data_IF_314929525980
#
_entry.id   IF_314929525980
#
_cell.length_a   1.000
_cell.length_b   1.000
_cell.length_c   1.000
_cell.angle_alpha   90.00
_cell.angle_beta   90.00
_cell.angle_gamma   90.00
#
_symmetry.space_group_name_H-M   'P 1'
#
loop_
_entity.id
_entity.type
_entity.pdbx_description
1 polymer ?
#
# COMPACT_ATOMS: atom_id res chain seq x y z
N UNK A 1 12.11 -37.84 -2.12
CA UNK A 1 12.99 -37.09 -2.35
C UNK A 1 13.91 -37.49 -3.57
N UNK A 2 13.78 -37.16 -5.11
CA UNK A 2 14.03 -37.18 -6.25
C UNK A 2 15.15 -36.30 -6.20
N UNK A 3 16.17 -37.08 -6.33
CA UNK A 3 17.84 -36.64 -6.78
C UNK A 3 17.27 -36.20 -8.47
N UNK A 4 17.31 -34.60 -8.66
CA UNK A 4 17.42 -34.29 -10.06
C UNK A 4 18.75 -33.80 -10.32
N UNK A 5 19.33 -35.37 -10.59
CA UNK A 5 20.61 -35.28 -11.61
C UNK A 5 20.57 -34.05 -12.68
N UNK A 6 21.15 -32.98 -12.06
CA UNK A 6 21.39 -31.58 -13.01
C UNK A 6 22.55 -31.95 -13.87
N UNK A 7 22.31 -32.22 -15.02
CA UNK A 7 23.04 -32.41 -16.29
C UNK A 7 23.79 -30.95 -16.23
N UNK A 8 25.09 -31.08 -15.57
CA UNK A 8 26.13 -29.88 -16.38
C UNK A 8 25.95 -29.82 -17.57
N UNK A 9 26.30 -28.86 -18.22
CA UNK A 9 26.85 -27.64 -19.61
C UNK A 9 28.24 -27.70 -19.71
N UNK A 10 28.22 -28.10 -20.57
CA UNK A 10 30.03 -27.85 -21.48
C UNK A 10 30.53 -26.41 -22.06
N UNK A 11 30.84 -25.39 -21.05
CA UNK A 11 30.75 -23.83 -21.49
C UNK A 11 32.30 -23.82 -22.35
N UNK A 12 33.54 -23.88 -21.56
CA UNK A 12 34.69 -23.62 -22.38
C UNK A 12 35.81 -24.59 -21.97
N UNK A 13 36.76 -24.43 -22.61
CA UNK A 13 38.27 -25.06 -22.17
C UNK A 13 39.07 -24.11 -21.24
N UNK A 14 39.73 -25.14 -20.36
CA UNK A 14 39.89 -24.33 -19.42
C UNK A 14 41.48 -23.28 -19.83
N UNK A 15 42.12 -23.96 -21.05
CA UNK A 15 43.13 -22.79 -21.68
C UNK A 15 42.29 -21.38 -22.28
N UNK A 16 40.79 -21.40 -22.53
CA UNK A 16 40.52 -20.15 -22.63
C UNK A 16 39.81 -19.02 -21.44
N UNK A 17 40.40 -19.36 -20.36
CA UNK A 17 39.80 -19.00 -19.02
C UNK A 17 41.36 -18.62 -18.20
N UNK A 18 42.54 -17.97 -19.00
CA UNK A 18 43.88 -18.08 -17.78
C UNK A 18 43.54 -17.29 -16.95
N UNK A 19 44.55 -17.59 -15.67
CA UNK A 19 44.35 -17.26 -14.18
C UNK A 19 44.46 -15.66 -14.27
N UNK A 20 43.30 -14.89 -13.61
CA UNK A 20 43.03 -13.46 -13.78
C UNK A 20 42.28 -13.35 -14.82
N UNK A 21 42.11 -14.07 -15.80
CA UNK A 21 41.41 -13.52 -17.30
C UNK A 21 39.35 -13.75 -16.25
N UNK A 22 38.62 -13.03 -17.46
CA UNK A 22 37.02 -12.94 -17.84
C UNK A 22 36.74 -13.78 -19.15
N UNK A 23 35.82 -14.57 -18.86
CA UNK A 23 35.32 -14.89 -20.28
C UNK A 23 33.57 -15.25 -19.90
N UNK A 24 32.80 -14.43 -21.44
CA UNK A 24 31.38 -14.60 -20.98
C UNK A 24 30.73 -15.43 -21.46
N UNK A 25 30.24 -16.67 -21.43
CA UNK A 25 29.50 -17.88 -22.00
C UNK A 25 27.91 -17.71 -21.30
N UNK A 26 27.26 -18.26 -22.33
CA UNK A 26 25.54 -18.86 -22.11
C UNK A 26 25.30 -20.30 -21.75
N UNK A 27 24.94 -20.64 -21.31
CA UNK A 27 23.96 -21.69 -20.61
C UNK A 27 22.81 -21.15 -19.87
N UNK A 28 21.59 -22.15 -20.96
CA UNK A 28 20.24 -22.50 -20.91
C UNK A 28 19.54 -21.16 -20.97
N UNK A 29 20.15 -20.01 -21.49
CA UNK A 29 20.13 -18.61 -22.61
C UNK A 29 19.97 -17.90 -20.77
N UNK A 30 21.09 -18.13 -19.97
CA UNK A 30 21.28 -16.98 -18.93
C UNK A 30 22.85 -16.82 -19.67
N UNK A 31 23.16 -15.58 -19.30
CA UNK A 31 24.55 -14.71 -19.47
C UNK A 31 25.37 -15.18 -18.53
N UNK A 32 26.59 -15.78 -18.64
CA UNK A 32 27.34 -15.85 -17.35
C UNK A 32 28.76 -15.26 -17.60
N UNK A 33 28.72 -15.12 -16.75
CA UNK A 33 30.75 -14.46 -16.23
C UNK A 33 31.33 -15.69 -15.37
N UNK A 34 32.20 -15.84 -15.91
CA UNK A 34 33.33 -16.99 -15.76
C UNK A 34 34.23 -16.13 -15.55
N UNK A 35 35.34 -16.17 -13.90
CA UNK A 35 36.50 -15.79 -13.69
C UNK A 35 37.02 -16.82 -12.90
N UNK A 36 38.36 -16.52 -13.79
CA UNK A 36 39.28 -17.70 -13.26
C UNK A 36 40.52 -16.60 -12.19
N UNK A 37 39.59 -16.59 -10.43
CA UNK A 37 40.47 -15.80 -9.55
C UNK A 37 41.27 -16.76 -8.80
N UNK A 38 42.45 -16.07 -8.92
CA UNK A 38 43.67 -16.79 -8.10
C UNK A 38 43.67 -18.44 -8.85
N UNK A 39 43.32 -18.87 -9.91
CA UNK A 39 43.55 -20.08 -10.07
C UNK A 39 41.97 -21.16 -9.94
N UNK A 40 41.55 -20.56 -8.80
CA UNK A 40 39.24 -20.74 -8.75
C UNK A 40 38.77 -20.59 -9.70
N UNK A 41 38.30 -21.27 -10.51
CA UNK A 41 37.01 -20.63 -11.68
C UNK A 41 35.71 -20.49 -10.70
N UNK A 42 35.58 -19.47 -11.17
CA UNK A 42 34.02 -18.69 -10.52
C UNK A 42 33.35 -18.21 -11.32
N UNK A 43 31.84 -19.19 -11.42
CA UNK A 43 30.67 -18.04 -12.76
C UNK A 43 29.55 -17.80 -12.05
N UNK A 44 29.22 -16.62 -11.91
CA UNK A 44 27.84 -15.82 -12.27
C UNK A 44 27.36 -15.40 -12.78
N UNK A 45 25.91 -14.58 -12.80
CA UNK A 45 24.99 -14.03 -13.82
C UNK A 45 25.99 -12.71 -13.99
N UNK A 46 25.45 -12.82 -15.76
CA UNK A 46 26.55 -11.81 -16.04
C UNK A 46 25.91 -10.16 -16.11
N UNK A 47 25.00 -10.29 -15.84
CA UNK A 47 23.71 -9.06 -15.23
C UNK A 47 24.12 -8.57 -14.00
N UNK A 48 24.82 -7.63 -13.65
CA UNK A 48 24.32 -7.00 -12.39
C UNK A 48 23.25 -7.20 -11.83
N UNK A 49 22.84 -7.63 -10.70
CA UNK A 49 21.24 -7.42 -10.08
C UNK A 49 20.99 -5.76 -9.84
N UNK A 50 21.62 -4.88 -9.40
CA UNK A 50 21.12 -3.55 -9.94
C UNK A 50 20.30 -3.52 -10.83
N UNK A 51 21.15 -2.75 -12.20
CA UNK A 51 20.72 -2.18 -13.74
C UNK A 51 21.03 -3.07 -14.93
N UNK A 52 21.55 -4.42 -14.72
CA UNK A 52 22.09 -5.75 -15.86
C UNK A 52 23.11 -5.28 -16.49
N UNK A 53 24.54 -4.38 -15.80
CA UNK A 53 25.84 -3.77 -16.60
C UNK A 53 26.42 -5.46 -16.89
N UNK A 54 26.88 -5.46 -17.87
CA UNK A 54 27.98 -7.11 -18.04
C UNK A 54 28.89 -6.86 -16.79
N UNK A 55 28.85 -7.56 -16.08
CA UNK A 55 29.84 -8.06 -14.86
C UNK A 55 31.04 -8.60 -15.37
N UNK A 56 30.77 -9.59 -16.50
CA UNK A 56 32.62 -9.93 -16.86
C UNK A 56 33.40 -8.87 -17.42
N UNK A 57 33.34 -7.67 -17.36
CA UNK A 57 33.86 -6.53 -17.50
C UNK A 57 34.20 -5.65 -16.08
N UNK A 58 34.30 -6.01 -14.97
CA UNK A 58 34.55 -5.93 -13.80
C UNK A 58 35.83 -6.28 -13.46
N UNK A 59 36.15 -5.66 -12.62
CA UNK A 59 37.79 -5.76 -11.89
C UNK A 59 37.27 -6.42 -10.76
N UNK A 60 37.80 -8.12 -10.35
CA UNK A 60 38.29 -8.78 -9.60
C UNK A 60 39.42 -8.25 -8.27
N UNK A 61 39.34 -8.33 -7.15
CA UNK A 61 40.14 -8.32 -6.05
C UNK A 61 39.72 -8.80 -4.90
N UNK A 62 40.45 -9.60 -4.49
CA UNK A 62 41.15 -10.65 -3.19
C UNK A 62 39.60 -11.42 -3.12
N UNK A 63 38.77 -12.09 -4.37
CA UNK A 63 37.34 -12.59 -4.47
C UNK A 63 36.95 -11.84 -4.40
N UNK A 64 36.11 -10.30 -4.73
CA UNK A 64 35.44 -9.56 -4.57
C UNK A 64 35.52 -8.77 -6.09
N UNK A 65 34.17 -9.07 -6.98
CA UNK A 65 34.46 -8.24 -7.72
C UNK A 65 33.57 -6.92 -7.88
N UNK A 66 33.79 -5.62 -8.44
CA UNK A 66 33.22 -4.37 -8.18
C UNK A 66 32.87 -4.11 -9.40
N UNK A 67 31.10 -4.12 -9.67
CA UNK A 67 30.44 -3.63 -10.63
C UNK A 67 30.77 -2.22 -11.16
N UNK A 68 31.36 -1.77 -12.82
CA UNK A 68 31.95 -0.46 -13.10
C UNK A 68 31.02 0.43 -13.45
N UNK A 69 29.31 0.20 -13.23
CA UNK A 69 28.72 0.98 -13.35
C UNK A 69 27.96 2.07 -11.98
N UNK A 70 27.46 1.07 -10.94
CA UNK A 70 27.21 1.72 -9.77
C UNK A 70 28.17 1.45 -8.26
N UNK A 71 29.55 0.76 -8.64
CA UNK A 71 30.34 0.15 -7.99
C UNK A 71 29.57 -0.97 -7.04
N UNK A 72 28.61 -1.45 -6.79
CA UNK A 72 28.15 -2.80 -6.37
C UNK A 72 29.53 -3.86 -6.39
N UNK A 73 29.74 -4.05 -4.89
CA UNK A 73 30.46 -5.22 -4.76
C UNK A 73 30.20 -6.87 -4.33
N UNK A 74 30.51 -7.65 -5.00
CA UNK A 74 29.95 -8.92 -5.17
C UNK A 74 31.35 -10.29 -4.87
N UNK A 75 31.09 -11.12 -3.56
CA UNK A 75 32.05 -12.09 -3.09
C UNK A 75 31.31 -13.07 -4.62
N UNK A 76 32.63 -13.50 -5.07
CA UNK A 76 32.06 -14.49 -6.22
C UNK A 76 31.74 -15.82 -5.66
N UNK A 77 32.02 -16.56 -4.84
CA UNK A 77 31.98 -17.69 -4.21
C UNK A 77 30.80 -17.65 -4.02
N UNK A 78 30.01 -17.15 -3.25
CA UNK A 78 28.63 -16.46 -2.66
C UNK A 78 27.61 -16.02 -3.84
N UNK A 79 28.06 -14.88 -4.15
CA UNK A 79 27.20 -14.29 -5.26
C UNK A 79 26.91 -13.32 -3.91
N UNK A 80 27.01 -13.05 -2.46
CA UNK A 80 27.06 -11.81 -1.80
C UNK A 80 27.02 -10.58 -2.08
N UNK A 81 25.86 -9.92 -2.07
CA UNK A 81 26.28 -8.41 -1.94
C UNK A 81 26.79 -7.61 -0.60
N UNK A 82 27.80 -7.02 -1.38
CA UNK A 82 28.33 -6.49 0.17
C UNK A 82 27.96 -5.17 -0.34
N UNK A 83 27.45 -4.58 -1.03
CA UNK A 83 26.86 -2.92 -1.16
C UNK A 83 25.22 -3.42 0.02
N UNK A 84 25.43 -1.92 1.16
CA UNK A 84 23.95 -2.15 1.73
C UNK A 84 22.83 -1.85 0.72
N UNK A 85 21.85 -2.51 0.76
CA UNK A 85 20.88 -2.63 0.11
C UNK A 85 20.76 -3.25 -1.26
N UNK A 86 21.90 -3.80 -1.58
CA UNK A 86 22.00 -4.85 -2.59
C UNK A 86 21.61 -6.18 -2.46
N UNK A 87 21.24 -6.35 -3.91
CA UNK A 87 20.52 -7.90 -4.03
C UNK A 87 22.03 -8.71 -4.45
N UNK A 88 22.02 -9.56 -4.28
CA UNK A 88 22.81 -11.27 -4.36
C UNK A 88 22.74 -11.10 -5.96
N UNK A 89 23.90 -11.57 -6.31
CA UNK A 89 24.18 -12.13 -8.24
C UNK A 89 23.83 -13.41 -8.29
N UNK A 90 23.70 -14.22 -9.03
CA UNK A 90 23.12 -15.46 -9.05
C UNK A 90 24.50 -16.25 -9.29
N UNK A 91 24.90 -17.43 -8.61
CA UNK A 91 26.03 -18.13 -8.98
C UNK A 91 25.99 -19.30 -9.57
N UNK A 92 26.38 -19.69 -9.97
CA UNK A 92 26.23 -21.26 -11.68
C UNK A 92 27.54 -22.06 -10.56
N UNK A 93 27.13 -23.80 -10.28
CA UNK A 93 28.01 -24.21 -9.77
C UNK A 93 28.84 -25.31 -10.87
N UNK A 94 30.15 -25.05 -10.80
CA UNK A 94 31.40 -24.98 -11.09
C UNK A 94 31.76 -26.50 -11.40
N UNK A 95 31.56 -27.37 -12.44
CA UNK A 95 32.48 -28.74 -12.89
C UNK A 95 33.77 -28.42 -13.53
N UNK A 96 35.67 -28.61 -13.13
CA UNK A 96 36.33 -28.79 -14.30
C UNK A 96 36.58 -30.43 -14.08
N UNK A 97 36.53 -31.21 -15.63
CA UNK A 97 36.67 -32.24 -15.49
C UNK A 97 37.38 -32.46 -17.14
N UNK A 98 38.54 -33.04 -17.32
CA UNK A 98 39.65 -33.22 -18.35
C UNK A 98 39.62 -31.76 -19.20
N UNK A 99 40.17 -31.04 -18.45
CA UNK A 99 40.45 -29.32 -19.09
C UNK A 99 39.18 -28.69 -19.26
N UNK A 100 37.92 -29.32 -19.39
CA UNK A 100 36.97 -28.64 -19.54
C UNK A 100 35.84 -27.84 -18.54
N UNK A 101 35.26 -26.94 -18.52
CA UNK A 101 34.75 -25.70 -17.43
C UNK A 101 32.89 -26.44 -17.78
N UNK A 102 32.68 -26.78 -16.77
CA UNK A 102 30.79 -27.07 -17.10
C UNK A 102 30.06 -26.40 -16.17
N UNK A 103 28.96 -26.13 -16.28
CA UNK A 103 27.86 -25.27 -15.48
C UNK A 103 26.78 -25.92 -15.07
N UNK A 104 26.53 -25.44 -13.89
CA UNK A 104 24.88 -26.33 -13.28
C UNK A 104 24.19 -25.22 -14.80
N UNK A 105 22.96 -25.58 -15.21
CA UNK A 105 21.99 -24.99 -16.32
C UNK A 105 21.03 -23.68 -15.67
N UNK A 106 21.30 -23.61 -14.54
CA UNK A 106 20.53 -22.46 -13.72
C UNK A 106 21.44 -22.13 -12.50
N UNK A 107 21.50 -20.89 -11.85
CA UNK A 107 21.99 -20.51 -10.83
C UNK A 107 21.46 -20.97 -9.69
N UNK A 108 22.60 -21.02 -8.62
CA UNK A 108 21.98 -21.71 -7.58
C UNK A 108 20.71 -20.76 -6.66
N UNK A 109 20.15 -21.32 -5.76
CA UNK A 109 18.98 -21.27 -5.44
C UNK A 109 17.69 -20.55 -6.04
N UNK A 110 17.59 -20.74 -7.92
CA UNK A 110 16.78 -20.47 -8.94
C UNK A 110 15.28 -21.23 -8.54
N UNK A 111 15.44 -22.07 -7.41
CA UNK A 111 14.06 -22.91 -7.25
C UNK A 111 12.40 -21.44 -6.63
N UNK A 112 11.52 -21.73 -7.50
CA UNK A 112 10.71 -20.88 -7.00
C UNK A 112 10.16 -20.57 -5.75
N UNK A 113 10.67 -21.21 -4.39
CA UNK A 113 10.18 -21.03 -3.19
C UNK A 113 11.60 -19.89 -2.86
N UNK A 114 12.97 -20.44 -2.99
CA UNK A 114 13.96 -19.20 -2.79
C UNK A 114 13.72 -17.57 -3.33
N UNK A 115 13.01 -18.05 -4.69
CA UNK A 115 13.05 -16.91 -5.59
C UNK A 115 11.69 -16.18 -4.93
N UNK A 116 10.94 -16.23 -4.41
CA UNK A 116 9.68 -16.17 -3.71
C UNK A 116 10.37 -15.33 -2.21
N UNK A 117 11.04 -15.95 -1.47
CA UNK A 117 11.54 -15.67 -0.25
C UNK A 117 12.51 -14.15 -0.21
N UNK A 118 13.26 -14.52 -1.38
CA UNK A 118 13.90 -13.25 -1.80
C UNK A 118 13.64 -11.89 -2.14
N UNK A 119 12.66 -12.31 -3.13
CA UNK A 119 11.78 -11.02 -3.62
C UNK A 119 10.42 -10.49 -2.05
N UNK A 120 9.88 -11.25 -1.80
CA UNK A 120 9.51 -10.55 -0.22
C UNK A 120 10.36 -9.76 0.09
N UNK A 121 11.37 -10.03 0.93
CA UNK A 121 12.35 -9.60 1.68
C UNK A 121 13.16 -8.35 0.87
N UNK A 122 13.04 -8.30 0.01
CA UNK A 122 13.63 -7.23 -1.28
C UNK A 122 12.30 -6.06 -1.28
N UNK A 123 10.78 -6.53 -1.38
CA UNK A 123 9.87 -5.48 -1.14
C UNK A 123 9.42 -5.37 0.16
N UNK A 124 10.12 -6.06 1.39
CA UNK A 124 9.97 -5.64 2.79
C UNK A 124 11.15 -4.18 2.99
N UNK A 125 12.23 -4.79 2.09
CA UNK A 125 13.40 -3.12 2.37
C UNK A 125 12.96 -2.54 1.43
N UNK A 126 12.63 -2.27 0.29
CA UNK A 126 12.12 -1.95 -0.89
C UNK A 126 10.85 -0.61 0.05
N UNK A 127 9.85 -1.09 0.90
CA UNK A 127 9.23 -0.30 1.51
C UNK A 127 9.52 0.56 2.57
N UNK A 128 10.86 -0.34 3.36
CA UNK A 128 11.45 0.45 4.56
C UNK A 128 12.35 1.45 4.35
N UNK A 129 12.75 1.46 3.08
CA UNK A 129 14.05 2.64 2.82
C UNK A 129 12.98 3.11 1.70
N UNK A 130 11.64 3.33 1.35
CA UNK A 130 11.08 4.07 0.23
C UNK A 130 11.90 3.91 -1.10
N UNK A 131 11.98 2.89 -1.50
CA UNK A 131 13.08 2.60 -2.73
C UNK A 131 11.90 2.38 -3.79
N UNK A 132 11.21 2.47 -4.56
CA UNK A 132 10.23 2.34 -5.55
C UNK A 132 10.81 1.75 -6.40
N UNK A 133 12.22 1.53 -7.17
CA UNK A 133 12.83 0.93 -7.82
C UNK A 133 12.88 -0.83 -7.50
N UNK A 134 13.45 -0.67 -5.93
CA UNK A 134 13.33 -2.16 -5.22
C UNK A 134 12.21 -2.77 -4.97
N UNK A 135 10.99 -2.28 -5.08
CA UNK A 135 9.92 -2.29 -4.91
C UNK A 135 9.08 -2.90 -5.77
N UNK A 136 9.55 -2.04 -7.20
CA UNK A 136 8.99 -2.55 -8.36
C UNK A 136 9.70 -4.25 -8.98
N UNK A 137 10.68 -3.95 -8.59
CA UNK A 137 11.52 -5.23 -8.94
C UNK A 137 11.39 -6.47 -8.61
N UNK A 138 10.78 -6.31 -6.62
CA UNK A 138 10.24 -7.02 -6.32
C UNK A 138 9.06 -7.60 -6.76
N UNK A 139 8.32 -6.79 -6.99
CA UNK A 139 6.80 -7.27 -7.26
C UNK A 139 6.44 -7.65 -8.87
N UNK A 140 7.58 -7.66 -9.76
CA UNK A 140 7.98 -7.92 -10.75
C UNK A 140 8.11 -9.76 -10.69
N UNK A 141 9.31 -9.86 -9.32
CA UNK A 141 9.39 -11.28 -9.11
C UNK A 141 9.06 -12.01 -8.59
N UNK A 142 7.87 -11.52 -8.29
CA UNK A 142 6.63 -11.95 -7.34
C UNK A 142 5.61 -12.43 -8.17
N UNK A 143 5.29 -11.56 -9.45
CA UNK A 143 4.59 -11.95 -10.51
C UNK A 143 4.11 -13.54 -11.07
N UNK A 144 3.42 -14.31 -10.96
CA UNK A 144 3.54 -15.42 -11.42
C UNK A 144 4.56 -16.53 -10.14
N UNK A 145 4.40 -16.16 -9.07
CA UNK A 145 4.80 -17.04 -7.92
C UNK A 145 4.27 -16.70 -6.62
N UNK A 146 3.74 -16.05 -6.48
CA UNK A 146 3.12 -15.24 -5.13
C UNK A 146 1.40 -14.64 -5.94
N UNK A 147 0.30 -14.67 -4.99
CA UNK A 147 -0.72 -14.22 -5.21
C UNK A 147 -1.02 -12.67 -4.78
N UNK A 148 -1.48 -12.13 -5.74
CA UNK A 148 -1.57 -10.61 -4.98
C UNK A 148 -2.19 -10.35 -3.71
N UNK A 149 -2.89 -10.98 -3.28
CA UNK A 149 -3.37 -10.89 -2.01
C UNK A 149 -2.33 -10.62 -0.85
N UNK A 150 -1.40 -12.19 -1.18
CA UNK A 150 -0.35 -11.93 -0.40
C UNK A 150 0.36 -10.36 -0.09
N UNK A 151 0.90 -10.24 -1.22
CA UNK A 151 1.61 -8.91 -1.34
C UNK A 151 1.23 -7.79 -0.73
N UNK A 152 -0.17 -7.71 -1.54
CA UNK A 152 -1.39 -6.48 -0.70
C UNK A 152 -1.04 -6.88 1.03
N UNK A 153 -1.43 -8.11 1.70
CA UNK A 153 -1.45 -8.20 2.75
C UNK A 153 -0.10 -7.65 3.54
N UNK A 154 1.06 -7.88 3.07
CA UNK A 154 2.17 -7.68 3.86
C UNK A 154 2.56 -5.42 3.67
N UNK A 155 2.25 -5.30 2.29
CA UNK A 155 1.89 -3.55 1.94
C UNK A 155 0.81 -3.45 3.33
N UNK A 156 -0.02 -4.01 3.66
CA UNK A 156 -0.81 -3.32 4.30
C UNK A 156 -0.71 -3.45 6.18
N UNK A 157 0.60 -4.60 6.27
CA UNK A 157 0.91 -4.68 7.45
C UNK A 157 2.19 -3.91 7.78
N UNK A 158 3.02 -3.75 6.77
CA UNK A 158 3.85 -2.36 6.71
C UNK A 158 3.24 -0.87 6.86
N UNK A 159 2.37 -0.52 6.50
CA UNK A 159 1.18 0.73 6.37
C UNK A 159 0.69 0.53 7.78
N UNK A 160 0.36 -0.38 8.42
CA UNK A 160 -0.40 -0.44 9.99
C UNK A 160 0.49 -0.16 11.01
N UNK A 161 1.57 -1.36 10.43
CA UNK A 161 2.43 -1.38 11.60
C UNK A 161 3.31 -0.11 12.13
N UNK A 162 4.04 0.35 10.95
CA UNK A 162 5.16 1.78 10.73
C UNK A 162 4.03 2.93 10.88
N UNK A 163 2.89 3.34 11.33
CA UNK A 163 2.16 4.65 11.25
C UNK A 163 1.41 4.38 12.56
N UNK A 164 2.04 5.31 13.29
CA UNK A 164 1.25 5.67 14.78
C UNK A 164 -0.21 5.94 14.73
N UNK A 165 -0.14 6.97 13.78
CA UNK A 165 -1.24 7.84 13.72
C UNK A 165 -2.12 6.62 12.93
N UNK A 166 -2.01 5.40 12.89
CA UNK A 166 -3.00 4.40 12.27
C UNK A 166 -3.60 4.44 11.10
N UNK A 167 -4.66 4.19 10.37
CA UNK A 167 -4.85 4.39 9.07
C UNK A 167 -4.56 5.68 8.14
N UNK A 168 -4.38 5.49 7.07
CA UNK A 168 -3.69 6.99 6.61
C UNK A 168 -4.06 7.06 4.62
N UNK A 169 -3.46 8.30 4.37
CA UNK A 169 -3.89 7.99 2.48
C UNK A 169 -3.01 7.11 2.07
N UNK A 170 -1.94 6.85 2.53
CA UNK A 170 -1.14 5.58 1.89
C UNK A 170 -1.96 4.21 1.70
N UNK A 171 -2.69 4.01 2.59
CA UNK A 171 -3.39 3.09 2.66
C UNK A 171 -4.81 2.99 1.20
N UNK A 172 -5.46 4.43 1.87
CA UNK A 172 -6.56 5.07 0.68
C UNK A 172 -6.23 4.72 -0.62
N UNK A 173 -4.83 5.26 -0.71
CA UNK A 173 -4.15 5.57 -2.74
C UNK A 173 -4.42 3.82 -2.56
N UNK A 174 -3.72 2.83 -1.88
CA UNK A 174 -3.76 1.17 -2.45
C UNK A 174 -4.85 0.95 -2.41
N UNK A 175 -5.50 0.96 -1.94
CA UNK A 175 -7.29 0.26 -1.66
C UNK A 175 -7.96 0.92 -3.00
N UNK A 176 -7.80 2.47 -3.24
CA UNK A 176 -8.68 3.08 -4.33
C UNK A 176 -7.76 2.26 -5.72
N UNK A 177 -6.67 2.18 -6.21
CA UNK A 177 -6.02 1.55 -6.97
C UNK A 177 -6.38 0.18 -7.09
N UNK A 178 -6.61 -1.16 -6.09
CA UNK A 178 -7.27 -2.40 -6.31
C UNK A 178 -8.24 -2.22 -6.73
N UNK A 179 -9.56 -1.28 -6.00
CA UNK A 179 -10.86 -1.13 -6.67
C UNK A 179 -10.81 -0.86 -8.32
N UNK A 180 -9.54 -0.21 -8.59
CA UNK A 180 -9.67 0.38 -10.41
C UNK A 180 -9.12 -0.98 -11.00
N UNK A 181 -8.13 -1.77 -10.46
CA UNK A 181 -7.05 -3.00 -10.74
C UNK A 181 -7.83 -3.80 -12.00
N UNK A 182 -9.58 -4.14 -11.76
CA UNK A 182 -9.64 -4.99 -12.73
C UNK A 182 -10.12 -4.11 -14.28
N UNK A 183 -10.07 -2.71 -14.28
CA UNK A 183 -10.40 -1.86 -15.58
C UNK A 183 -9.28 -1.63 -16.08
N UNK A 184 -7.96 -2.65 -15.63
CA UNK A 184 -6.50 -1.65 -16.29
C UNK A 184 -5.89 -3.31 -17.44
N UNK A 185 -4.92 -3.15 -17.70
CA UNK A 185 -4.23 -4.44 -18.54
C UNK A 185 -2.73 -4.73 -17.21
N UNK A 186 -3.08 -5.95 -17.66
CA UNK A 186 -1.87 -6.39 -17.02
C UNK A 186 -0.69 -5.75 -16.88
N UNK A 187 0.05 -5.06 -17.58
CA UNK A 187 1.25 -3.61 -17.26
C UNK A 187 0.80 -3.01 -16.79
N UNK A 188 -0.25 -2.19 -16.42
CA UNK A 188 -1.01 -0.96 -15.76
C UNK A 188 -1.16 -1.54 -14.41
N UNK A 189 -1.51 -2.99 -14.06
CA UNK A 189 -2.36 -3.17 -12.97
C UNK A 189 -0.90 -3.53 -12.14
N UNK A 190 0.15 -3.74 -12.67
CA UNK A 190 1.36 -3.68 -11.85
C UNK A 190 2.32 -3.14 -11.70
N UNK A 191 1.97 -1.65 -12.40
CA UNK A 191 2.36 -0.24 -12.20
C UNK A 191 1.22 0.43 -10.58
N UNK A 192 0.13 0.12 -10.48
CA UNK A 192 -1.05 0.49 -9.86
C UNK A 192 -0.35 0.11 -8.22
N UNK A 193 -0.16 -1.23 -8.33
CA UNK A 193 0.47 -2.02 -7.19
C UNK A 193 1.87 -1.19 -6.60
N UNK A 194 2.48 -1.08 -7.77
CA UNK A 194 4.02 -0.33 -7.36
C UNK A 194 3.60 1.38 -6.74
N UNK A 195 2.73 1.52 -7.49
CA UNK A 195 2.29 2.82 -7.08
C UNK A 195 1.74 2.99 -5.68
N UNK A 196 0.64 2.50 -5.21
CA UNK A 196 -0.25 2.09 -4.04
C UNK A 196 0.66 1.82 -3.28
N UNK A 197 1.97 0.78 -3.20
CA UNK A 197 2.55 0.19 -2.45
C UNK A 197 3.84 1.35 -1.65
N UNK A 198 4.23 2.07 -3.31
CA UNK A 198 5.55 3.44 -2.52
C UNK A 198 4.33 4.29 -1.99
N UNK A 199 3.02 5.18 -2.27
CA UNK A 199 2.69 5.53 -0.97
C UNK A 199 1.99 5.12 -0.12
N UNK A 200 1.95 3.80 0.16
CA UNK A 200 2.21 2.97 1.85
C UNK A 200 3.28 3.18 2.16
N UNK A 201 4.55 3.00 1.65
CA UNK A 201 6.10 3.08 2.31
C UNK A 201 6.10 4.87 2.66
N UNK A 202 5.64 5.31 1.66
CA UNK A 202 6.22 6.85 1.82
C UNK A 202 5.09 7.47 3.29
N UNK A 203 4.12 7.33 3.52
CA UNK A 203 3.35 7.56 4.64
C UNK A 203 3.85 7.13 6.33
N UNK A 204 4.12 5.82 5.85
CA UNK A 204 4.90 5.39 7.30
C UNK A 204 6.30 5.53 7.43
N UNK A 205 6.89 6.25 6.33
CA UNK A 205 8.70 6.37 6.67
C UNK A 205 8.84 7.86 7.52
N UNK A 206 9.54 7.03 8.68
CA UNK A 206 9.98 8.34 9.74
C UNK A 206 8.85 7.98 10.49
N UNK A 207 7.89 7.26 10.85
CA UNK A 207 7.07 7.36 12.10
C UNK A 207 6.91 6.24 12.88
N UNK A 208 6.85 6.54 14.06
CA UNK A 208 6.69 5.32 15.08
C UNK A 208 5.44 3.92 14.86
N UNK A 209 6.24 3.03 15.32
CA UNK A 209 5.52 2.13 14.91
C UNK A 209 4.15 2.30 15.81
N UNK A 210 3.08 1.62 15.49
CA UNK A 210 1.90 1.15 16.45
C UNK A 210 1.63 0.52 17.09
N UNK A 211 1.30 0.42 18.33
CA UNK A 211 1.25 -0.83 19.08
C UNK A 211 0.17 -1.50 18.98
N UNK A 212 -0.32 -2.84 19.15
CA UNK A 212 -1.34 -3.25 19.28
C UNK A 212 -1.95 -3.59 20.71
N UNK A 213 -2.93 -3.76 20.85
CA UNK A 213 -4.49 -3.42 22.07
C UNK A 213 -4.84 -4.32 21.98
N UNK A 214 -5.39 -5.31 23.31
CA UNK A 214 -6.62 -6.05 23.35
C UNK A 214 -7.46 -5.19 23.51
N UNK A 215 -8.68 -6.28 23.57
CA UNK A 215 -10.03 -5.86 23.95
C UNK A 215 -10.18 -5.31 25.41
N UNK A 216 -10.80 -4.72 25.97
CA UNK A 216 -11.49 -4.83 27.28
C UNK A 216 -11.48 -6.47 27.96
N UNK A 217 -11.03 -6.51 29.68
CA UNK A 217 -11.26 -7.35 30.38
C UNK A 217 -12.90 -8.14 29.90
N UNK A 218 -13.00 -9.61 29.74
CA UNK A 218 -14.25 -9.95 30.10
C UNK A 218 -14.94 -10.15 31.26
N UNK A 219 -14.89 -9.55 32.33
CA UNK A 219 -15.28 -9.78 33.49
C UNK A 219 -16.18 -8.07 33.88
N UNK A 220 -17.53 -8.50 33.90
CA UNK A 220 -18.37 -7.39 33.57
C UNK A 220 -19.01 -7.74 32.27
N UNK A 221 -20.73 -7.09 32.05
CA UNK A 221 -20.88 -7.26 30.91
C UNK A 221 -21.23 -5.70 30.77
N UNK A 222 -20.62 -4.93 29.76
CA UNK A 222 -20.90 -3.65 29.28
C UNK A 222 -22.21 -3.92 27.94
N UNK A 223 -23.97 -3.13 28.50
CA UNK A 223 -24.37 -3.11 27.02
C UNK A 223 -23.76 -2.83 25.45
N UNK A 224 -24.53 -3.18 24.85
CA UNK A 224 -24.01 -2.11 23.37
C UNK A 224 -23.94 -1.27 23.42
N UNK A 225 -25.38 -0.33 24.12
CA UNK A 225 -25.27 1.05 24.07
C UNK A 225 -23.93 2.07 25.44
N UNK A 226 -24.13 0.78 26.01
CA UNK A 226 -23.00 1.21 27.04
C UNK A 226 -21.34 1.88 26.76
N UNK A 227 -21.24 0.41 25.64
CA UNK A 227 -20.11 0.38 24.72
C UNK A 227 -20.39 2.02 23.77
N UNK A 228 -21.24 1.99 23.29
CA UNK A 228 -21.25 3.41 22.25
C UNK A 228 -21.05 4.44 22.71
N UNK A 229 -21.46 4.46 24.30
CA UNK A 229 -21.66 5.88 24.57
C UNK A 229 -20.61 6.07 25.27
N UNK A 230 -19.07 5.01 25.59
CA UNK A 230 -18.30 4.95 26.50
C UNK A 230 -17.25 4.65 25.24
N UNK A 231 -16.96 4.73 24.18
CA UNK A 231 -16.16 4.84 23.01
C UNK A 231 -16.48 6.30 22.44
N UNK A 232 -17.83 7.05 22.43
CA UNK A 232 -17.65 8.52 21.72
C UNK A 232 -17.22 9.60 22.98
N UNK A 233 -17.77 9.10 24.23
CA UNK A 233 -16.94 9.49 25.45
C UNK A 233 -15.63 10.13 25.12
N UNK A 234 -14.59 8.48 25.17
CA UNK A 234 -13.44 8.33 25.00
C UNK A 234 -12.86 9.05 23.81
N UNK A 235 -13.17 9.13 22.27
CA UNK A 235 -13.26 10.04 21.08
C UNK A 235 -13.23 11.75 21.54
N UNK A 236 -14.22 12.02 22.31
CA UNK A 236 -14.26 13.02 22.82
C UNK A 236 -13.41 13.79 23.78
N UNK A 237 -13.06 12.99 24.78
CA UNK A 237 -11.99 13.14 25.58
C UNK A 237 -10.36 13.14 25.16
N UNK A 238 -10.71 12.84 23.73
CA UNK A 238 -9.29 12.71 22.64
C UNK A 238 -8.22 11.67 23.27
N UNK A 239 -8.99 10.39 24.27
CA UNK A 239 -8.25 9.10 24.48
C UNK A 239 -8.46 8.02 23.52
N UNK A 240 -7.67 8.44 22.41
CA UNK A 240 -7.92 6.80 21.51
C UNK A 240 -7.22 5.64 21.95
N UNK A 241 -6.63 5.49 23.04
CA UNK A 241 -6.15 3.90 23.38
C UNK A 241 -6.88 3.63 24.22
N UNK A 242 -7.72 4.04 25.02
CA UNK A 242 -9.15 3.77 26.11
C UNK A 242 -10.23 3.43 24.59
N UNK A 243 -10.54 4.26 23.65
CA UNK A 243 -11.45 3.70 22.65
C UNK A 243 -11.05 2.88 21.72
N UNK A 244 -9.82 2.95 21.32
CA UNK A 244 -9.39 1.89 20.52
C UNK A 244 -10.08 0.36 21.14
N UNK A 245 -9.68 0.22 22.59
CA UNK A 245 -10.06 -1.15 23.00
C UNK A 245 -11.56 -1.57 23.18
N UNK A 246 -12.26 -0.01 23.15
CA UNK A 246 -13.64 -0.08 23.32
C UNK A 246 -14.03 -0.72 21.86
N UNK A 247 -13.75 -0.15 21.06
CA UNK A 247 -14.11 -0.82 19.53
C UNK A 247 -13.78 -2.28 19.31
N UNK A 248 -12.30 -2.54 19.73
CA UNK A 248 -12.20 -4.02 19.76
C UNK A 248 -13.03 -4.64 20.44
N UNK A 249 -13.35 -4.23 21.47
CA UNK A 249 -14.36 -5.29 22.41
C UNK A 249 -15.47 -5.08 21.92
N UNK A 250 -15.87 -3.87 21.13
CA UNK A 250 -17.33 -4.50 20.15
C UNK A 250 -17.02 -5.39 19.07
N UNK A 251 -15.93 -4.82 18.22
CA UNK A 251 -15.77 -6.20 16.92
C UNK A 251 -15.66 -7.56 17.35
N UNK A 252 -15.21 -8.01 18.89
CA UNK A 252 -14.99 -9.13 19.17
C UNK A 252 -16.40 -9.65 19.50
N UNK A 253 -16.70 -9.03 19.71
CA UNK A 253 -18.35 -9.26 20.32
C UNK A 253 -19.66 -9.80 19.38
N UNK A 254 -19.76 -8.50 18.56
CA UNK A 254 -20.22 -7.99 17.74
C UNK A 254 -20.24 -8.00 16.36
N UNK A 255 -18.71 -8.23 15.54
CA UNK A 255 -18.51 -8.20 14.46
C UNK A 255 -18.22 -7.13 13.81
N UNK A 256 -17.80 -6.81 11.94
CA UNK A 256 -17.30 -5.86 11.65
C UNK A 256 -18.31 -4.61 11.73
N UNK A 257 -19.31 -5.31 11.49
CA UNK A 257 -21.35 -4.24 11.12
C UNK A 257 -21.53 -3.45 12.32
N UNK A 258 -21.12 -3.88 13.18
CA UNK A 258 -21.24 -3.39 14.48
C UNK A 258 -19.99 -1.72 15.18
N UNK A 259 -18.85 -2.74 14.58
CA UNK A 259 -17.83 -1.53 14.79
C UNK A 259 -17.90 -0.39 13.50
N UNK A 260 -18.72 -0.73 12.48
CA UNK A 260 -19.19 0.04 11.51
C UNK A 260 -19.65 1.53 11.96
N UNK A 261 -20.85 0.76 12.30
CA UNK A 261 -22.03 1.76 13.65
C UNK A 261 -21.54 2.45 14.13
N UNK A 262 -20.11 2.37 14.82
CA UNK A 262 -19.58 2.79 16.15
C UNK A 262 -18.83 3.85 15.24
N UNK A 263 -18.00 3.04 14.68
CA UNK A 263 -16.76 4.00 14.17
C UNK A 263 -17.44 5.39 13.24
N UNK A 264 -18.82 5.39 12.61
CA UNK A 264 -19.44 6.45 11.64
C UNK A 264 -19.74 7.22 12.91
N UNK A 265 -20.94 6.94 13.82
CA UNK A 265 -21.51 7.63 14.85
C UNK A 265 -19.83 9.01 15.22
N UNK A 266 -19.26 7.93 16.03
CA UNK A 266 -18.07 9.00 16.30
C UNK A 266 -17.22 10.11 15.59
N UNK A 267 -17.79 9.33 14.12
CA UNK A 267 -16.96 10.41 12.57
C UNK A 267 -18.01 11.15 12.86
N UNK A 268 -19.12 11.16 12.98
CA UNK A 268 -19.93 12.10 12.51
C UNK A 268 -20.92 13.27 13.70
N UNK A 269 -19.78 13.09 14.39
CA UNK A 269 -20.14 13.62 16.30
C UNK A 269 -19.91 14.90 15.77
N UNK A 270 -18.92 15.25 14.95
CA UNK A 270 -18.08 16.53 14.39
C UNK A 270 -18.28 16.45 12.97
N UNK A 271 -18.92 17.33 12.25
CA UNK A 271 -19.58 17.77 11.29
C UNK A 271 -18.12 17.64 10.03
N UNK A 272 -17.15 18.04 10.64
CA UNK A 272 -15.84 18.45 9.85
C UNK A 272 -14.46 17.98 10.75
N UNK A 273 -14.51 17.15 11.33
CA UNK A 273 -13.64 15.87 11.69
C UNK A 273 -12.70 15.48 10.30
N UNK A 274 -11.30 16.43 10.84
CA UNK A 274 -10.46 16.13 10.21
C UNK A 274 -10.82 16.23 8.25
N UNK A 275 -11.74 17.48 8.02
CA UNK A 275 -12.77 17.81 6.55
C UNK A 275 -13.02 16.42 5.97
N UNK A 276 -13.46 15.36 7.04
CA UNK A 276 -14.63 14.25 6.34
C UNK A 276 -13.23 13.15 6.47
N UNK A 277 -12.04 13.30 6.18
CA UNK A 277 -11.21 12.26 5.68
C UNK A 277 -11.06 10.88 6.86
N UNK A 278 -11.80 11.11 7.93
CA UNK A 278 -12.13 9.92 8.74
C UNK A 278 -13.27 8.79 7.81
N UNK A 279 -14.20 9.68 7.38
CA UNK A 279 -15.40 8.94 7.03
C UNK A 279 -14.64 8.24 5.79
N UNK A 280 -14.05 8.80 4.74
CA UNK A 280 -13.15 8.48 3.65
C UNK A 280 -12.37 7.11 4.24
N UNK A 281 -11.68 7.34 5.74
CA UNK A 281 -10.81 6.23 5.96
C UNK A 281 -11.42 4.93 6.28
N UNK A 282 -12.55 5.14 6.71
CA UNK A 282 -13.47 4.07 7.09
C UNK A 282 -13.96 3.46 6.53
N UNK A 283 -14.82 3.76 4.94
CA UNK A 283 -14.97 3.46 3.60
C UNK A 283 -14.10 2.86 2.90
N UNK A 284 -12.88 3.06 3.02
CA UNK A 284 -11.61 2.22 2.31
C UNK A 284 -10.81 1.68 3.54
N UNK A 285 -10.77 1.74 4.75
CA UNK A 285 -10.69 -0.08 5.29
C UNK A 285 -11.46 -0.68 4.69
N UNK A 286 -12.95 -0.75 4.89
CA UNK A 286 -14.04 -1.93 4.25
C UNK A 286 -14.04 -2.35 3.25
N UNK A 287 -13.39 -1.64 2.36
CA UNK A 287 -13.12 -2.11 0.71
C UNK A 287 -11.44 -2.58 0.81
N UNK A 288 -10.42 -2.25 1.92
CA UNK A 288 -9.48 -3.16 1.65
C UNK A 288 -9.86 -4.59 2.56
N UNK A 289 -10.55 -4.39 3.47
CA UNK A 289 -10.64 -5.84 4.30
C UNK A 289 -11.73 -7.03 3.26
N UNK A 290 -12.70 -6.35 2.34
CA UNK A 290 -12.86 -7.09 0.97
C UNK A 290 -11.81 -7.64 0.34
N UNK A 291 -11.00 -7.11 0.03
CA UNK A 291 -9.48 -7.40 -1.04
C UNK A 291 -8.56 -8.61 -0.42
N UNK A 292 -8.91 -8.01 1.49
CA UNK A 292 -8.13 -9.34 1.87
C UNK A 292 -8.53 -10.46 2.57
N UNK A 293 -10.22 -10.76 1.93
CA UNK A 293 -11.00 -11.44 2.69
C UNK A 293 -11.19 -11.35 4.06
N UNK A 294 -11.05 -10.02 4.65
CA UNK A 294 -11.29 -10.11 6.34
C UNK A 294 -10.40 -10.34 7.22
N UNK A 295 -9.25 -10.91 6.27
CA UNK A 295 -8.26 -10.70 7.03
C UNK A 295 -7.43 -9.13 7.66
N UNK A 296 -6.68 -9.30 8.65
CA UNK A 296 -6.28 -8.28 9.01
C UNK A 296 -7.22 -6.84 10.11
N UNK A 297 -8.76 -7.66 10.03
CA UNK A 297 -10.01 -6.80 10.13
C UNK A 297 -9.65 -6.03 12.03
N UNK A 298 -8.85 -6.62 12.97
CA UNK A 298 -8.78 -5.75 14.36
C UNK A 298 -7.75 -4.83 13.65
N UNK A 299 -6.50 -5.08 13.38
CA UNK A 299 -5.29 -4.46 12.76
C UNK A 299 -6.01 -3.38 12.37
N UNK A 300 -6.64 -3.20 10.92
CA UNK A 300 -7.31 -2.00 9.68
C UNK A 300 -8.20 -1.44 10.83
N UNK A 301 -9.62 -2.07 11.24
CA UNK A 301 -10.46 -1.35 11.98
C UNK A 301 -9.80 -0.28 12.91
N UNK A 302 -9.09 -1.17 13.82
CA UNK A 302 -8.32 -0.27 15.10
C UNK A 302 -7.59 0.90 14.86
N UNK A 303 -6.96 0.17 13.87
CA UNK A 303 -5.88 1.73 13.28
C UNK A 303 -7.35 3.20 13.06
N UNK A 304 -8.42 2.72 12.89
CA UNK A 304 -8.90 3.98 12.72
C UNK A 304 -9.42 4.90 13.54
N UNK A 305 -8.96 4.37 14.90
CA UNK A 305 -9.35 5.38 15.97
C UNK A 305 -8.79 6.65 16.34
N UNK A 306 -7.23 6.33 16.37
CA UNK A 306 -6.29 7.84 16.72
C UNK A 306 -6.74 8.90 15.92
N UNK A 307 -6.73 8.81 13.98
CA UNK A 307 -7.83 9.80 13.64
C UNK A 307 -8.71 10.28 13.76
N UNK A 308 -9.90 9.19 14.05
CA UNK A 308 -11.48 9.65 15.11
C UNK A 308 -11.12 10.41 16.56
N UNK A 309 -10.12 10.24 17.33
CA UNK A 309 -10.18 10.48 18.26
C UNK A 309 -8.88 11.90 18.69
N UNK A 310 -8.60 11.79 17.34
CA UNK A 310 -7.40 12.91 17.60
C UNK A 310 -7.64 13.89 16.52
N UNK A 311 -8.47 13.70 15.58
CA UNK A 311 -8.96 14.68 14.44
C UNK A 311 -8.86 16.06 15.13
N UNK A 312 -8.58 16.99 13.77
CA UNK A 312 -8.68 18.02 13.65
C UNK A 312 -10.24 18.44 13.67
N UNK A 313 -11.01 19.22 14.55
CA UNK A 313 -12.10 19.44 14.81
C UNK A 313 -12.57 21.12 14.08
N UNK A 314 -12.71 20.77 12.53
CA UNK A 314 -12.62 21.97 11.73
C UNK A 314 -13.97 23.03 12.05
N UNK A 315 -14.76 22.40 12.81
CA UNK A 315 -15.88 23.74 13.44
C UNK A 315 -15.19 24.50 14.63
N UNK A 316 -14.40 24.08 15.00
CA UNK A 316 -14.02 24.43 16.64
C UNK A 316 -12.60 25.90 15.33
N UNK A 317 -12.30 26.07 14.32
CA UNK A 317 -11.93 26.83 13.90
C UNK A 317 -12.32 28.15 13.22
N UNK A 318 -11.35 29.05 13.22
CA UNK A 318 -11.92 30.15 12.78
C UNK A 318 -12.36 30.51 11.14
N UNK A 319 -11.55 29.41 10.57
CA UNK A 319 -12.05 29.44 8.89
C UNK A 319 -13.58 28.95 8.37
N UNK A 320 -13.90 28.17 9.41
CA UNK A 320 -15.82 27.51 9.72
C UNK A 320 -16.67 27.95 10.51
N UNK A 321 -16.28 29.41 10.80
CA UNK A 321 -16.83 29.99 12.10
C UNK A 321 -18.22 30.45 11.24
N UNK A 322 -18.34 30.94 9.93
CA UNK A 322 -19.44 31.00 9.43
C UNK A 322 -20.48 30.13 8.56
N UNK A 323 -20.06 28.61 8.88
CA UNK A 323 -20.54 27.90 8.10
C UNK A 323 -21.18 27.32 9.41
N UNK A 324 -20.76 26.97 10.99
CA UNK A 324 -21.01 26.02 11.96
C UNK A 324 -22.82 26.09 11.90
N UNK A 325 -22.95 27.62 12.25
CA UNK A 325 -24.60 28.06 12.30
C UNK A 325 -25.35 27.64 11.21
N UNK A 326 -25.52 27.92 10.25
CA UNK A 326 -26.38 27.07 8.73
C UNK A 326 -26.36 25.71 8.97
N UNK A 327 -25.39 25.15 9.11
CA UNK A 327 -25.06 23.70 8.97
C UNK A 327 -25.93 22.64 9.97
N UNK A 328 -25.21 23.71 11.77
CA UNK A 328 -25.99 23.76 12.25
C UNK A 328 -27.64 23.67 12.41
N UNK A 329 -28.16 23.94 11.82
CA UNK A 329 -29.85 24.68 11.74
C UNK A 329 -30.63 23.87 10.60
N UNK A 330 -29.44 23.66 9.69
CA UNK A 330 -29.73 22.66 8.77
C UNK A 330 -30.10 21.23 9.22
N UNK A 331 -28.70 20.62 10.01
CA UNK A 331 -28.80 19.25 10.64
C UNK A 331 -30.65 18.89 11.90
N UNK A 332 -30.63 20.06 11.99
CA UNK A 332 -31.52 20.10 12.70
C UNK A 332 -33.03 19.65 12.12
N UNK A 333 -33.15 20.74 11.51
CA UNK A 333 -34.33 20.15 10.47
C UNK A 333 -34.26 19.67 9.41
N UNK A 334 -32.82 18.52 8.96
CA UNK A 334 -33.24 17.36 8.18
C UNK A 334 -34.13 16.15 8.79
N UNK A 335 -35.34 15.27 7.99
CA UNK A 335 -35.51 14.38 8.62
C UNK A 335 -35.01 13.45 9.38
N UNK A 336 -35.37 12.73 9.88
CA UNK A 336 -34.83 11.65 10.44
C UNK A 336 -34.68 10.22 9.68
N UNK A 337 -35.73 10.09 8.64
CA UNK A 337 -35.02 9.27 7.21
C UNK A 337 -34.73 10.32 6.24
N UNK A 338 -33.50 9.96 5.42
CA UNK A 338 -33.37 10.61 4.53
C UNK A 338 -34.55 10.40 3.50
N UNK A 339 -34.27 10.78 2.26
CA UNK A 339 -34.52 10.78 0.88
C UNK A 339 -34.16 8.99 0.26
N UNK A 340 -34.88 8.34 -0.31
CA UNK A 340 -34.47 6.95 -0.58
C UNK A 340 -34.89 6.88 -2.07
N UNK A 341 -34.82 7.28 -3.23
CA UNK A 341 -35.19 7.34 -4.21
C UNK A 341 -33.53 7.62 -5.24
N UNK A 342 -32.95 6.61 -5.41
CA UNK A 342 -31.76 6.56 -6.17
C UNK A 342 -31.63 7.15 -7.66
N UNK A 343 -32.78 7.02 -8.02
CA UNK A 343 -33.21 8.16 -9.14
C UNK A 343 -33.78 9.40 -9.60
N UNK A 344 -33.54 9.99 -8.48
CA UNK A 344 -33.75 11.44 -8.36
C UNK A 344 -32.49 12.26 -9.21
N UNK A 345 -32.99 12.76 -10.02
CA UNK A 345 -32.14 14.01 -10.93
C UNK A 345 -32.58 15.10 -10.54
N UNK A 346 -31.53 16.60 -10.66
CA UNK A 346 -31.93 17.54 -11.03
C UNK A 346 -30.73 18.41 -11.62
N UNK A 347 -31.13 18.74 -12.88
CA UNK A 347 -30.20 19.17 -13.74
C UNK A 347 -29.47 20.57 -13.46
N UNK A 348 -30.60 21.10 -12.29
CA UNK A 348 -29.95 22.80 -12.01
C UNK A 348 -28.94 22.37 -10.65
N UNK A 349 -28.57 21.13 -10.29
CA UNK A 349 -27.91 21.45 -8.70
C UNK A 349 -26.50 20.97 -9.10
N UNK A 350 -25.86 21.05 -10.15
CA UNK A 350 -24.09 20.82 -10.28
C UNK A 350 -23.75 22.62 -10.63
N UNK A 351 -25.24 22.81 -11.42
CA UNK A 351 -24.18 24.54 -11.01
C UNK A 351 -24.46 24.98 -9.78
N UNK A 352 -25.46 24.50 -8.96
CA UNK A 352 -25.72 24.94 -7.75
C UNK A 352 -24.62 25.00 -6.84
N UNK A 353 -23.96 23.61 -6.87
CA UNK A 353 -22.65 22.96 -6.40
C UNK A 353 -21.29 23.81 -6.59
N UNK A 354 -21.42 23.81 -7.58
CA UNK A 354 -20.23 24.72 -8.24
C UNK A 354 -20.13 26.35 -8.05
N UNK A 355 -21.49 26.94 -8.27
CA UNK A 355 -21.16 28.53 -8.35
C UNK A 355 -22.02 29.23 -7.67
N UNK A 356 -22.85 28.34 -6.25
CA UNK A 356 -23.83 29.07 -5.43
C UNK A 356 -23.02 29.37 -4.18
N UNK A 357 -24.15 30.12 -3.36
CA UNK A 357 -23.32 30.88 -1.96
C UNK A 357 -23.68 29.81 -1.41
N UNK A 358 -22.90 29.75 0.16
CA UNK A 358 -23.00 28.72 1.26
C UNK A 358 -24.56 28.11 1.55
N UNK A 359 -25.51 29.35 1.72
CA UNK A 359 -26.83 28.99 1.95
C UNK A 359 -27.76 28.69 0.37
N UNK A 360 -27.21 28.72 -0.20
CA UNK A 360 -28.39 28.02 -1.66
C UNK A 360 -27.82 26.97 -1.62
N UNK A 361 -26.41 26.36 -1.39
CA UNK A 361 -26.07 25.16 -1.55
C UNK A 361 -26.98 24.36 -0.25
N UNK A 362 -26.98 25.19 0.72
CA UNK A 362 -27.56 24.16 1.69
C UNK A 362 -28.99 24.02 1.38
N UNK A 363 -29.91 24.98 1.45
CA UNK A 363 -31.31 25.32 0.91
C UNK A 363 -31.46 24.17 -0.02
N UNK A 364 -30.67 24.68 -1.05
CA UNK A 364 -30.99 22.89 -2.29
C UNK A 364 -30.74 22.22 -2.41
N UNK A 365 -29.73 21.51 -1.49
CA UNK A 365 -29.33 19.55 -0.20
C UNK A 365 -30.75 19.72 0.35
N UNK A 366 -31.14 20.52 1.10
CA UNK A 366 -32.53 20.29 2.22
C UNK A 366 -33.39 20.48 0.96
N UNK A 367 -34.13 20.97 0.42
CA UNK A 367 -35.19 20.64 -0.49
C UNK A 367 -34.92 19.26 -1.31
N UNK A 368 -33.79 19.11 -1.81
CA UNK A 368 -33.64 17.63 -2.58
C UNK A 368 -34.00 16.53 -1.37
N UNK A 369 -33.65 16.78 -0.37
CA UNK A 369 -33.26 15.71 0.47
C UNK A 369 -34.92 15.74 0.83
N UNK A 370 -35.36 16.68 0.86
CA UNK A 370 -37.21 16.69 1.60
C UNK A 370 -38.01 16.35 0.04
N UNK A 371 -37.78 16.26 -1.30
CA UNK A 371 -38.28 15.65 -2.34
C UNK A 371 -38.07 14.26 -2.51
N UNK A 372 -37.46 13.70 -1.69
CA UNK A 372 -36.90 12.40 -1.47
C UNK A 372 -35.92 11.84 -2.13
N UNK A 373 -34.90 12.57 -2.82
CA UNK A 373 -33.44 12.36 -3.03
C UNK A 373 -32.99 11.12 -2.19
N UNK A 374 -32.29 10.52 -2.73
CA UNK A 374 -31.26 9.64 -1.80
C UNK A 374 -29.95 9.71 -1.94
N UNK A 375 -29.45 9.42 -0.80
CA UNK A 375 -28.02 9.59 -0.79
C UNK A 375 -27.06 9.06 -2.02
N UNK A 376 -27.40 7.96 -2.47
CA UNK A 376 -26.79 7.52 -3.58
C UNK A 376 -26.92 8.57 -4.92
N UNK A 377 -28.22 9.51 -4.88
CA UNK A 377 -28.51 10.24 -6.07
C UNK A 377 -27.36 11.68 -6.07
N UNK A 378 -27.69 11.93 -4.88
CA UNK A 378 -26.80 13.43 -4.04
C UNK A 378 -25.42 12.94 -4.38
N UNK A 379 -24.78 11.94 -4.02
CA UNK A 379 -23.66 11.37 -3.89
C UNK A 379 -22.69 12.14 -5.66
N UNK A 380 -23.73 11.05 -6.05
CA UNK A 380 -23.24 11.13 -7.38
C UNK A 380 -23.38 12.66 -8.50
N UNK A 381 -24.78 13.35 -7.56
CA UNK A 381 -24.08 14.95 -8.52
C UNK A 381 -23.15 15.62 -7.76
N UNK A 382 -22.84 15.57 -6.55
CA UNK A 382 -21.33 15.78 -5.89
C UNK A 382 -19.81 15.46 -6.41
N UNK A 383 -19.90 13.84 -6.92
CA UNK A 383 -19.05 13.48 -7.72
C UNK A 383 -18.91 14.45 -9.10
N UNK A 384 -20.07 14.81 -9.66
CA UNK A 384 -19.96 15.26 -10.86
C UNK A 384 -19.57 16.16 -10.95
N UNK A 385 -20.44 17.26 -9.78
CA UNK A 385 -19.38 18.31 -9.89
C UNK A 385 -17.82 18.58 -9.27
N UNK A 386 -17.30 17.84 -8.48
CA UNK A 386 -15.99 17.52 -8.48
C UNK A 386 -15.33 17.13 -10.36
N UNK A 387 -15.65 16.05 -10.35
CA UNK A 387 -14.79 15.77 -11.67
C UNK A 387 -14.99 16.71 -13.10
N UNK A 388 -16.15 17.24 -13.01
CA UNK A 388 -16.54 18.56 -14.10
C UNK A 388 -15.15 19.13 -13.42
N UNK A 389 -14.64 19.80 -12.43
CA UNK A 389 -13.71 20.60 -11.34
C UNK A 389 -12.43 20.13 -12.59
N UNK A 390 -12.06 18.95 -12.52
CA UNK A 390 -11.22 18.58 -12.46
C UNK A 390 -11.04 18.24 -14.43
N UNK A 391 -12.00 17.97 -14.82
CA UNK A 391 -11.99 18.37 -16.21
C UNK A 391 -12.20 19.61 -16.62
N UNK A 392 -11.74 20.58 -16.21
CA UNK A 392 -11.76 22.22 -17.04
C UNK A 392 -10.37 22.75 -16.09
N UNK A 393 -10.21 22.09 -14.61
CA UNK A 393 -8.86 23.10 -14.36
C UNK A 393 -7.53 21.97 -13.63
N UNK A 394 -6.26 22.95 -14.06
CA UNK A 394 -5.27 21.89 -13.46
C UNK A 394 -5.14 21.85 -12.12
N UNK A 395 -4.94 20.53 -11.86
CA UNK A 395 -5.00 19.86 -10.83
C UNK A 395 -3.46 20.92 -9.70
N UNK A 396 -2.98 22.04 -10.10
CA UNK A 396 -1.61 22.43 -9.89
C UNK A 396 -2.31 23.64 -8.47
N UNK A 397 -3.69 23.93 -9.22
CA UNK A 397 -4.50 25.07 -8.23
C UNK A 397 -5.33 24.78 -6.87
N UNK A 398 -5.02 23.32 -6.98
CA UNK A 398 -5.96 22.49 -6.10
C UNK A 398 -5.01 22.52 -4.59
N UNK A 399 -5.61 22.97 -3.85
CA UNK A 399 -4.55 22.87 -2.48
C UNK A 399 -5.33 23.12 -1.18
N UNK A 400 -6.54 23.25 -0.81
CA UNK A 400 -7.08 23.55 0.19
C UNK A 400 -8.82 23.41 0.16
N UNK A 401 -9.73 22.90 -1.02
CA UNK A 401 -10.83 22.55 -0.70
C UNK A 401 -11.50 21.20 -1.28
N UNK A 402 -11.34 19.75 -0.29
CA UNK A 402 -11.44 18.85 -0.38
C UNK A 402 -10.57 18.45 -2.02
N UNK A 403 -9.53 17.99 -2.01
CA UNK A 403 -8.76 17.15 -2.61
C UNK A 403 -9.95 16.57 -3.39
N UNK A 404 -9.98 16.98 -5.11
CA UNK A 404 -11.03 15.85 -5.64
C UNK A 404 -11.41 14.71 -5.46
N UNK A 405 -10.29 13.34 -5.52
CA UNK A 405 -10.45 12.72 -4.58
C UNK A 405 -11.24 12.56 -3.64
N UNK A 406 -11.57 13.14 -2.76
CA UNK A 406 -12.25 13.00 -1.49
C UNK A 406 -14.07 12.78 -1.95
N UNK A 407 -14.23 13.46 -2.31
CA UNK A 407 -15.30 13.78 -3.33
C UNK A 407 -15.87 12.13 -4.00
N UNK A 408 -14.85 11.44 -4.41
CA UNK A 408 -14.72 9.98 -5.17
C UNK A 408 -14.90 9.17 -4.39
N UNK A 409 -13.87 9.45 -3.33
CA UNK A 409 -14.39 8.14 -2.08
C UNK A 409 -15.03 8.30 -1.46
N UNK A 410 -16.18 9.19 -0.90
CA UNK A 410 -17.28 8.89 -0.49
C UNK A 410 -17.88 8.53 -1.38
N UNK A 411 -17.75 8.21 -3.15
CA UNK A 411 -19.13 7.43 -3.73
C UNK A 411 -19.25 6.06 -4.22
#
# INVERSE_FOLDING_TARGET
>A
MSETTTSLVRVAAVADLPPGAALAVKVNGHAVALFNADGVIRAIDNRCPHMGYPLVEAPVRAGVLRCPWHHWRFELSTGGCLTTGGDDVGVFTVEVRDDQIYLSPEPTGSDPESRRRRARRFLHQGMTEVNTFLMAKSLCSLRGLEDDSIIIRQAVEHGLRFRSEGFGPGLVILTCLLNFAHRLNEEDQLLALVHGITHVARDSANRSPRRELPPLPEHGELGSDELADLFRFLCEDREATGAERVLLTVLARRGPEAAAELLLAAATDHYFLSTGHVIDFINKAYELLDHLGGELTEAVLGSLVRPIATGFRHEEAADWADMVEPLGAAFADLPNRPGCDPAWTDPGMVGILLDGEPDEIIAALREAIAAGAGLRALSALLCQAAMLRVARFHLQNENDWDDVLHLVSYC
#
